data_IF_791931151028
#
_entry.id   IF_791931151028
#
_cell.length_a   1.000
_cell.length_b   1.000
_cell.length_c   1.000
_cell.angle_alpha   90.00
_cell.angle_beta   90.00
_cell.angle_gamma   90.00
#
_symmetry.space_group_name_H-M   'P 1'
#
loop_
_entity.id
_entity.type
_entity.pdbx_description
1 polymer ?
#
# COMPACT_ATOMS: atom_id res chain seq x y z
N UNK A 1 -13.14 1.50 26.83
CA UNK A 1 -12.43 1.02 25.61
C UNK A 1 -11.37 0.04 26.07
N UNK A 2 -11.08 -1.01 25.91
CA UNK A 2 -10.63 -1.88 26.26
C UNK A 2 -9.58 -1.89 25.34
N UNK A 3 -8.20 -1.38 25.10
CA UNK A 3 -7.00 -1.45 24.33
C UNK A 3 -6.42 -3.14 23.96
N UNK A 4 -6.60 -3.55 22.96
CA UNK A 4 -6.86 -4.85 22.66
C UNK A 4 -5.27 -5.16 22.28
N UNK A 5 -4.32 -6.17 23.33
CA UNK A 5 -3.31 -6.21 23.81
C UNK A 5 -2.79 -7.52 22.42
N UNK A 6 -4.26 -8.14 21.66
CA UNK A 6 -3.75 -9.48 21.19
C UNK A 6 -4.79 -9.20 19.93
N UNK A 7 -4.27 -9.77 18.86
CA UNK A 7 -5.21 -10.20 17.62
C UNK A 7 -6.77 -10.39 17.73
N UNK A 8 -7.84 -10.77 17.32
CA UNK A 8 -9.24 -11.43 17.77
C UNK A 8 -8.73 -12.86 17.03
N UNK A 9 -7.62 -12.98 16.11
CA UNK A 9 -8.14 -14.32 15.39
C UNK A 9 -6.11 -14.61 15.44
N UNK A 10 -5.93 -15.49 14.55
CA UNK A 10 -4.09 -15.86 14.40
C UNK A 10 -4.14 -15.04 13.59
N UNK A 11 -2.92 -14.01 13.09
CA UNK A 11 -2.57 -13.76 11.97
C UNK A 11 -1.66 -14.46 10.75
N UNK A 12 -2.30 -15.09 9.89
CA UNK A 12 -1.59 -15.95 8.89
C UNK A 12 -0.50 -14.92 7.78
N UNK A 13 0.73 -15.11 7.43
CA UNK A 13 1.09 -13.77 6.54
C UNK A 13 0.09 -14.30 4.96
N UNK A 14 0.18 -13.35 4.22
CA UNK A 14 -0.48 -14.17 3.03
C UNK A 14 0.24 -14.23 1.95
N UNK A 15 1.34 -14.00 2.10
CA UNK A 15 2.92 -14.45 1.38
C UNK A 15 3.05 -15.88 1.53
N UNK A 16 2.76 -16.65 2.87
CA UNK A 16 3.56 -17.54 3.26
C UNK A 16 1.91 -18.98 3.14
N UNK A 17 0.92 -18.59 2.65
CA UNK A 17 -0.27 -19.16 2.10
C UNK A 17 -0.02 -19.36 0.66
N UNK A 18 0.37 -18.43 -0.11
CA UNK A 18 0.69 -18.37 -1.00
C UNK A 18 1.60 -18.98 -1.57
N UNK A 19 2.70 -19.50 -0.93
CA UNK A 19 3.85 -20.14 -0.71
C UNK A 19 3.14 -21.96 -0.67
N UNK A 20 2.70 -22.00 0.51
CA UNK A 20 2.32 -23.17 0.88
C UNK A 20 1.84 -24.24 -0.06
N UNK A 21 1.13 -23.56 -1.68
CA UNK A 21 1.25 -24.51 -2.28
C UNK A 21 -0.43 -25.02 -2.19
N UNK A 22 -1.24 -23.88 -1.76
CA UNK A 22 -2.75 -23.66 -1.27
C UNK A 22 -3.35 -24.02 -3.02
N UNK A 23 -4.68 -25.02 -3.12
CA UNK A 23 -5.14 -25.18 -4.17
C UNK A 23 -6.50 -23.76 -4.39
N UNK A 24 -6.95 -23.09 -3.16
CA UNK A 24 -8.13 -22.83 -2.97
C UNK A 24 -7.34 -21.54 -2.14
N UNK A 25 -8.48 -20.28 -2.37
CA UNK A 25 -7.69 -18.80 -1.51
C UNK A 25 -8.95 -19.22 -0.54
N UNK A 26 -8.69 -19.26 0.70
CA UNK A 26 -9.24 -19.38 2.09
C UNK A 26 -10.39 -18.16 2.27
N UNK A 27 -11.72 -18.97 2.12
CA UNK A 27 -13.31 -17.65 2.39
C UNK A 27 -12.93 -16.39 3.09
N UNK A 28 -11.72 -16.30 4.05
CA UNK A 28 -11.75 -14.94 5.17
C UNK A 28 -10.92 -14.04 3.78
N UNK A 29 -10.36 -14.61 2.66
CA UNK A 29 -9.86 -13.55 1.83
C UNK A 29 -11.14 -13.60 0.45
N UNK A 30 -12.28 -14.18 0.37
CA UNK A 30 -12.77 -13.95 -0.97
C UNK A 30 -14.29 -13.22 -0.68
N UNK A 31 -14.03 -12.12 -1.43
CA UNK A 31 -15.18 -10.94 -0.98
C UNK A 31 -16.23 -11.25 -1.69
N UNK A 32 -17.33 -10.66 -0.87
CA UNK A 32 -18.56 -11.03 -1.04
C UNK A 32 -18.96 -10.62 -2.79
N UNK A 33 -19.79 -11.42 -3.73
CA UNK A 33 -20.31 -11.16 -4.70
C UNK A 33 -20.47 -9.58 -5.14
N UNK A 34 -20.89 -8.71 -4.65
CA UNK A 34 -21.09 -7.31 -5.12
C UNK A 34 -19.73 -6.49 -4.91
N UNK A 35 -18.96 -6.74 -4.21
CA UNK A 35 -17.36 -6.14 -4.58
C UNK A 35 -16.49 -7.12 -5.19
N UNK A 36 -16.32 -8.26 -5.73
CA UNK A 36 -15.97 -8.24 -6.91
C UNK A 36 -15.86 -7.59 -8.45
N UNK A 37 -14.73 -7.69 -8.63
CA UNK A 37 -14.61 -7.09 -10.01
C UNK A 37 -15.29 -7.76 -11.33
N UNK A 38 -16.66 -6.30 -11.94
CA UNK A 38 -17.35 -7.35 -13.06
C UNK A 38 -16.43 -6.84 -14.25
N UNK A 39 -15.98 -8.05 -14.90
CA UNK A 39 -14.81 -7.69 -16.07
C UNK A 39 -15.19 -6.89 -17.42
N UNK A 40 -16.46 -7.81 -17.47
CA UNK A 40 -17.30 -6.92 -18.58
C UNK A 40 -16.91 -5.21 -18.75
N UNK A 41 -17.45 -4.78 -17.43
CA UNK A 41 -17.75 -3.04 -17.32
C UNK A 41 -17.16 -2.52 -17.54
N UNK A 42 -15.63 -2.78 -17.37
CA UNK A 42 -14.46 -2.32 -16.81
C UNK A 42 -13.96 -2.16 -18.53
N UNK A 43 -13.60 -2.73 -19.50
CA UNK A 43 -13.32 -2.76 -21.10
C UNK A 43 -13.84 -1.95 -21.56
N UNK A 44 -15.20 -2.44 -21.32
CA UNK A 44 -16.45 -1.33 -22.47
C UNK A 44 -16.63 -0.03 -22.45
N UNK A 45 -16.27 0.70 -21.05
CA UNK A 45 -16.03 1.97 -20.40
C UNK A 45 -14.91 3.15 -21.20
N UNK A 46 -13.89 2.32 -21.79
CA UNK A 46 -12.64 3.40 -22.21
C UNK A 46 -12.17 4.45 -21.28
N UNK A 47 -12.37 4.16 -19.92
CA UNK A 47 -11.93 5.02 -18.68
C UNK A 47 -10.76 5.10 -18.93
N UNK A 48 -10.03 6.32 -19.32
CA UNK A 48 -8.86 6.53 -18.62
C UNK A 48 -8.71 7.94 -17.48
N UNK A 49 -7.73 7.32 -17.15
CA UNK A 49 -7.47 7.70 -15.24
C UNK A 49 -7.08 9.10 -15.81
N UNK A 50 -6.94 10.38 -15.35
CA UNK A 50 -6.58 11.69 -15.89
C UNK A 50 -4.79 11.24 -15.65
N UNK A 51 -3.89 11.93 -16.65
CA UNK A 51 -3.01 11.61 -16.48
C UNK A 51 -2.01 13.34 -16.58
N UNK A 52 -1.22 14.04 -15.97
CA UNK A 52 -1.22 15.15 -15.39
C UNK A 52 0.33 15.39 -15.41
N UNK A 53 1.28 16.32 -16.30
CA UNK A 53 2.34 16.61 -16.43
C UNK A 53 2.82 17.92 -15.45
N UNK A 54 3.43 17.27 -14.30
CA UNK A 54 3.89 18.48 -13.08
C UNK A 54 5.01 19.19 -13.52
N UNK A 55 5.73 19.16 -14.92
CA UNK A 55 6.50 19.87 -15.52
C UNK A 55 6.29 21.08 -15.37
N UNK A 56 4.89 21.02 -15.81
CA UNK A 56 4.29 22.87 -15.99
C UNK A 56 4.18 23.22 -15.04
N UNK A 57 4.23 22.93 -14.04
CA UNK A 57 4.32 23.53 -12.48
C UNK A 57 5.83 24.45 -12.53
N UNK A 58 6.50 24.43 -13.11
CA UNK A 58 7.82 24.84 -12.77
C UNK A 58 7.95 25.58 -14.25
N UNK A 59 7.16 25.87 -15.41
CA UNK A 59 6.91 26.68 -16.43
C UNK A 59 5.59 27.95 -16.13
N UNK A 60 6.33 29.37 -16.01
CA UNK A 60 5.28 30.42 -15.86
C UNK A 60 4.12 30.13 -16.90
N UNK A 61 4.19 29.97 -18.10
CA UNK A 61 3.58 29.92 -19.25
C UNK A 61 2.47 29.01 -19.22
N UNK A 62 3.09 27.62 -18.11
CA UNK A 62 2.17 26.34 -17.99
C UNK A 62 1.34 26.52 -16.96
N UNK A 63 1.74 26.95 -16.05
CA UNK A 63 1.80 26.63 -14.33
C UNK A 63 0.11 26.83 -13.45
N UNK A 64 -0.85 28.07 -14.75
CA UNK A 64 -1.80 27.77 -14.53
C UNK A 64 -3.13 26.87 -15.03
N UNK A 65 -2.14 26.49 -16.55
CA UNK A 65 -2.68 25.56 -17.23
C UNK A 65 -2.91 24.01 -16.41
N UNK A 66 -1.66 23.64 -15.71
CA UNK A 66 -1.68 22.66 -14.87
C UNK A 66 -2.30 22.36 -13.66
N UNK A 67 -1.87 23.61 -12.86
CA UNK A 67 -3.34 23.79 -11.52
C UNK A 67 -4.21 23.44 -12.02
N UNK A 68 -4.85 23.73 -13.27
CA UNK A 68 -6.21 23.86 -13.55
C UNK A 68 -6.67 22.24 -13.74
N UNK A 69 -5.59 21.60 -15.10
CA UNK A 69 -5.66 20.08 -14.80
C UNK A 69 -5.78 19.28 -13.24
N UNK A 70 -4.93 19.58 -12.59
CA UNK A 70 -4.84 19.19 -11.47
C UNK A 70 -6.01 19.55 -10.51
N UNK A 71 -6.73 20.46 -10.78
CA UNK A 71 -8.28 20.52 -9.61
C UNK A 71 -9.28 19.89 -10.59
N UNK A 72 -9.25 19.98 -11.91
CA UNK A 72 -9.88 18.95 -12.54
C UNK A 72 -10.00 17.62 -12.19
N UNK A 73 -8.86 17.08 -12.56
CA UNK A 73 -8.75 16.18 -12.44
C UNK A 73 -9.24 15.66 -11.07
N UNK A 74 -9.20 16.06 -9.62
CA UNK A 74 -9.58 16.33 -8.05
C UNK A 74 -10.49 16.32 -8.33
N UNK A 75 -11.39 17.31 -9.15
CA UNK A 75 -13.18 17.17 -8.91
C UNK A 75 -13.93 16.18 -9.86
N UNK A 76 -13.34 16.05 -10.30
CA UNK A 76 -14.40 15.09 -11.11
C UNK A 76 -13.79 13.48 -11.16
N UNK A 77 -12.69 13.25 -11.04
CA UNK A 77 -12.32 11.49 -10.56
C UNK A 77 -11.55 11.38 -8.65
N UNK A 78 -11.29 12.41 -8.23
CA UNK A 78 -10.35 12.11 -7.16
C UNK A 78 -9.28 12.09 -7.42
N UNK A 79 -8.78 11.15 -8.45
CA UNK A 79 -7.18 10.44 -8.49
C UNK A 79 -6.98 10.99 -10.18
N UNK A 80 -5.62 10.93 -10.09
CA UNK A 80 -5.28 11.33 -11.53
C UNK A 80 -3.60 10.73 -11.38
N UNK A 81 -3.08 9.89 -12.27
CA UNK A 81 -1.33 9.67 -12.44
C UNK A 81 -0.93 10.81 -12.98
N UNK A 82 0.46 10.81 -12.17
CA UNK A 82 1.38 12.38 -12.38
C UNK A 82 2.67 11.81 -12.79
N UNK A 83 3.17 12.46 -14.26
CA UNK A 83 4.51 12.20 -14.74
C UNK A 83 5.22 13.80 -14.37
N UNK A 84 6.74 13.29 -14.88
CA UNK A 84 7.65 14.76 -14.69
C UNK A 84 7.48 15.26 -13.23
N UNK A 85 6.95 14.52 -11.87
CA UNK A 85 7.29 14.72 -10.97
C UNK A 85 7.89 15.33 -10.23
N UNK A 86 9.45 15.33 -10.56
CA UNK A 86 10.72 15.50 -10.25
C UNK A 86 11.29 15.03 -9.82
N UNK A 87 11.13 13.53 -8.79
CA UNK A 87 11.16 12.92 -8.10
C UNK A 87 12.11 11.87 -8.73
N UNK A 88 13.38 11.58 -8.71
CA UNK A 88 14.22 10.93 -9.33
C UNK A 88 13.99 9.24 -9.71
N UNK A 89 14.23 8.41 -11.24
CA UNK A 89 13.91 7.34 -11.71
C UNK A 89 14.42 6.37 -10.66
N UNK A 90 15.83 6.98 -10.48
CA UNK A 90 16.90 5.73 -9.68
C UNK A 90 16.62 5.58 -8.27
N UNK A 91 15.91 6.67 -7.43
CA UNK A 91 15.66 6.92 -6.27
C UNK A 91 14.26 5.50 -5.60
N UNK A 92 13.81 5.64 -7.20
CA UNK A 92 12.00 4.92 -7.01
C UNK A 92 12.52 3.80 -7.41
N UNK A 93 13.72 3.37 -8.40
CA UNK A 93 13.91 2.24 -8.35
C UNK A 93 14.67 1.47 -7.30
N UNK A 94 15.82 2.15 -6.33
CA UNK A 94 16.03 1.54 -4.97
C UNK A 94 15.21 1.62 -3.81
N UNK A 95 14.00 2.27 -4.33
CA UNK A 95 13.06 2.11 -3.18
C UNK A 95 12.28 0.70 -3.71
N UNK A 96 12.20 0.47 -4.30
CA UNK A 96 11.29 -0.81 -5.02
C UNK A 96 12.31 -1.95 -4.73
N UNK A 97 13.63 -2.01 -4.58
CA UNK A 97 14.66 -2.95 -4.57
C UNK A 97 14.59 -3.19 -2.80
N UNK A 98 14.49 -1.82 -2.38
CA UNK A 98 14.59 -2.20 -0.41
C UNK A 98 13.41 -3.03 -0.11
N UNK A 99 12.10 -2.15 -0.95
CA UNK A 99 11.14 -2.98 -0.26
C UNK A 99 10.51 -4.39 -1.07
N UNK A 100 11.01 -5.02 -1.94
CA UNK A 100 11.15 -6.31 -2.69
C UNK A 100 12.11 -7.37 -1.21
N UNK A 101 13.37 -6.82 -1.19
CA UNK A 101 14.26 -7.24 -0.34
C UNK A 101 13.91 -7.42 1.01
N UNK A 102 13.06 -6.60 1.85
CA UNK A 102 12.27 -6.84 2.38
C UNK A 102 11.00 -7.80 2.48
N UNK A 103 10.67 -8.06 1.84
CA UNK A 103 9.67 -8.99 1.41
C UNK A 103 10.23 -10.46 0.80
N UNK A 104 11.64 -10.61 0.81
CA UNK A 104 12.14 -11.64 0.28
C UNK A 104 12.94 -12.56 1.85
N UNK A 105 12.97 -11.45 2.43
CA UNK A 105 13.91 -11.97 4.19
C UNK A 105 13.27 -13.10 4.41
N UNK A 106 13.54 -14.09 5.34
CA UNK A 106 13.11 -15.31 6.16
C UNK A 106 12.23 -14.87 6.62
N UNK A 107 10.96 -15.31 7.33
CA UNK A 107 9.94 -15.16 7.63
C UNK A 107 10.15 -14.35 9.64
N UNK A 108 11.33 -14.88 10.05
CA UNK A 108 11.50 -14.49 11.19
C UNK A 108 12.11 -13.61 11.26
N UNK A 109 12.63 -12.94 10.68
CA UNK A 109 13.51 -11.83 10.21
C UNK A 109 12.24 -10.30 10.18
N UNK A 110 11.43 -11.07 9.07
CA UNK A 110 10.04 -9.90 9.19
C UNK A 110 9.27 -9.86 10.16
N UNK A 111 9.21 -11.05 10.91
CA UNK A 111 7.98 -10.98 12.41
C UNK A 111 8.94 -10.28 13.22
N UNK A 112 10.27 -9.79 13.29
CA UNK A 112 10.98 -9.06 14.53
C UNK A 112 10.11 -7.31 14.04
N UNK A 113 9.44 -7.51 13.03
CA UNK A 113 8.93 -5.86 12.95
C UNK A 113 7.61 -5.86 13.11
N UNK A 114 6.67 -7.51 13.03
CA UNK A 114 4.97 -7.08 13.47
C UNK A 114 4.45 -6.24 13.64
N UNK A 115 3.72 -5.91 13.60
CA UNK A 115 2.50 -4.93 13.96
C UNK A 115 1.32 -5.51 14.95
N UNK A 116 0.70 -5.04 15.99
CA UNK A 116 -0.09 -5.17 16.83
C UNK A 116 -1.62 -4.54 16.60
N UNK A 117 -2.76 -5.06 17.19
CA UNK A 117 -4.19 -4.26 17.28
C UNK A 117 -4.15 -2.73 17.55
N UNK A 118 -3.34 -2.48 18.46
CA UNK A 118 -2.84 -1.28 18.73
C UNK A 118 -2.29 0.03 17.70
N UNK A 119 -1.75 -0.55 16.74
CA UNK A 119 -1.05 0.04 15.64
C UNK A 119 -0.62 -0.54 14.65
N UNK A 120 -0.85 0.12 13.25
CA UNK A 120 -0.95 -0.73 12.12
C UNK A 120 0.98 -0.74 12.20
N UNK A 121 1.74 0.01 12.73
CA UNK A 121 2.94 0.37 12.25
C UNK A 121 3.51 -1.20 12.38
N UNK A 122 4.24 -0.99 11.24
CA UNK A 122 5.55 -2.47 11.03
C UNK A 122 5.07 -3.34 10.28
N UNK A 123 5.10 -4.23 9.69
CA UNK A 123 4.95 -5.21 9.34
C UNK A 123 3.43 -6.33 9.31
N UNK A 124 2.90 -6.08 8.82
CA UNK A 124 1.08 -6.53 8.70
C UNK A 124 0.89 -7.50 7.55
N UNK A 125 -0.77 -7.68 8.25
CA UNK A 125 -1.34 -8.71 6.88
C UNK A 125 -2.74 -9.15 7.18
N UNK A 126 -3.13 -7.84 7.92
CA UNK A 126 -4.28 -7.79 8.33
C UNK A 126 -4.72 -6.02 8.56
N UNK A 127 -5.83 -6.00 8.04
CA UNK A 127 -6.52 -4.58 8.81
C UNK A 127 -7.64 -4.62 9.17
N UNK A 128 -7.72 -3.67 10.25
CA UNK A 128 -8.73 -4.04 11.12
C UNK A 128 -8.90 -4.91 12.42
N UNK A 129 -9.81 -4.98 13.43
CA UNK A 129 -9.67 -5.74 14.46
C UNK A 129 -10.52 -6.36 15.08
N UNK A 130 -12.22 -6.49 13.76
CA UNK A 130 -12.88 -7.34 14.25
C UNK A 130 -12.76 -8.66 13.67
N UNK A 131 -13.63 -9.70 14.39
CA UNK A 131 -13.42 -11.00 14.44
C UNK A 131 -14.30 -11.70 12.92
N UNK A 132 -13.97 -12.48 12.26
CA UNK A 132 -14.69 -12.98 11.00
C UNK A 132 -14.84 -12.03 10.05
N UNK A 133 -13.53 -10.63 9.94
CA UNK A 133 -13.62 -9.40 8.90
C UNK A 133 -13.25 -10.22 7.68
N UNK A 134 -13.69 -10.05 6.40
CA UNK A 134 -13.15 -10.00 5.11
C UNK A 134 -11.69 -9.53 4.81
N UNK A 135 -10.72 -10.34 4.86
CA UNK A 135 -9.44 -9.76 5.01
C UNK A 135 -8.93 -9.35 3.41
N UNK A 136 -8.05 -8.69 3.57
CA UNK A 136 -7.27 -8.47 1.96
C UNK A 136 -6.10 -9.02 1.45
N UNK A 137 -6.25 -9.65 0.47
CA UNK A 137 -4.93 -10.69 0.26
C UNK A 137 -3.41 -9.95 -0.19
N UNK A 138 -2.90 -9.50 0.80
CA UNK A 138 -1.93 -8.99 0.85
C UNK A 138 -0.76 -8.67 2.23
N UNK A 139 0.27 -8.58 1.99
CA UNK A 139 1.13 -8.45 3.36
C UNK A 139 1.63 -6.64 3.22
N UNK A 140 1.82 -6.09 4.14
CA UNK A 140 2.10 -5.13 4.18
C UNK A 140 3.56 -4.34 5.06
N UNK A 141 3.76 -3.28 5.13
CA UNK A 141 4.49 -2.31 5.76
C UNK A 141 4.20 -0.88 5.48
N UNK A 142 3.84 -0.99 7.64
CA UNK A 142 3.52 0.70 7.78
C UNK A 142 4.22 1.40 8.59
N UNK A 143 4.12 2.65 8.05
CA UNK A 143 5.69 3.32 9.04
C UNK A 143 5.03 4.86 9.00
N UNK A 144 4.92 5.22 10.16
CA UNK A 144 4.76 6.24 10.64
C UNK A 144 5.91 7.71 10.03
N UNK A 145 6.03 8.66 9.32
CA UNK A 145 7.40 9.08 9.06
C UNK A 145 7.05 10.68 9.53
N UNK A 146 5.78 11.28 9.19
CA UNK A 146 5.67 12.38 9.92
C UNK A 146 4.37 12.89 10.72
N UNK A 147 4.45 13.68 11.66
CA UNK A 147 5.72 14.43 12.27
C UNK A 147 6.92 13.39 12.94
N UNK A 148 7.97 14.47 13.19
CA UNK A 148 9.11 13.13 13.63
C UNK A 148 9.00 12.92 15.22
N UNK A 149 8.27 13.22 15.76
CA UNK A 149 8.06 12.52 17.22
C UNK A 149 7.07 11.52 17.06
N UNK A 150 6.78 11.14 15.90
CA UNK A 150 5.57 9.70 16.09
C UNK A 150 6.23 8.77 15.29
N UNK A 151 7.44 9.13 14.93
CA UNK A 151 8.40 7.96 14.18
C UNK A 151 8.84 6.87 15.43
N UNK A 152 8.92 5.74 15.26
CA UNK A 152 9.72 5.04 15.58
C UNK A 152 10.37 4.46 14.98
N UNK A 153 11.85 4.84 15.10
CA UNK A 153 13.00 4.43 14.67
C UNK A 153 13.04 2.60 14.85
N UNK A 154 12.86 2.38 15.75
CA UNK A 154 12.91 0.68 16.22
C UNK A 154 11.81 -0.36 15.02
N UNK A 155 10.82 0.48 14.20
CA UNK A 155 10.03 0.32 13.18
C UNK A 155 10.28 -0.04 12.29
N UNK A 156 11.51 0.54 11.73
CA UNK A 156 12.44 1.32 10.34
C UNK A 156 13.11 -0.76 10.16
N UNK A 157 13.17 -1.21 9.45
CA UNK A 157 13.65 -2.29 9.27
C UNK A 157 15.42 -2.55 8.88
N UNK A 158 16.19 -2.70 9.73
CA UNK A 158 17.74 -2.72 9.30
C UNK A 158 18.42 -3.04 8.50
N UNK A 159 17.11 -4.29 7.58
CA UNK A 159 17.30 -4.93 6.18
C UNK A 159 16.37 -4.66 5.39
N UNK A 160 17.00 -4.77 4.03
CA UNK A 160 18.06 -4.94 3.14
C UNK A 160 19.16 -3.72 3.78
N UNK A 161 20.46 -4.15 3.44
CA UNK A 161 21.33 -3.15 4.14
C UNK A 161 21.79 -2.54 2.82
N UNK A 162 20.58 -1.58 2.67
CA UNK A 162 21.10 -0.59 1.12
C UNK A 162 19.75 0.51 1.36
N UNK A 163 20.74 1.23 1.51
CA UNK A 163 20.57 3.09 0.52
C UNK A 163 21.82 3.50 1.27
#
# INVERSE_FOLDING_TARGET
MECLSQWPEPVHRVQCISESGVEAIPDRYVKPPSQRPAPQELADAGISIPLVDLSGLDDESRRASTLREISDACREWGFFQAINHGVPDDLLDRMREVWRGFFHLPLEEKQVYANNPKTYEGYGSRLGVEKGAILDWGDYFFLLLLPSHVKDSNKWPALPENC
#
